data_IF_331235383947
#
_entry.id   IF_331235383947
#
_cell.length_a   1.000
_cell.length_b   1.000
_cell.length_c   1.000
_cell.angle_alpha   90.00
_cell.angle_beta   90.00
_cell.angle_gamma   90.00
#
_symmetry.space_group_name_H-M   'P 1'
#
loop_
_entity.id
_entity.type
_entity.pdbx_description
1 polymer ?
#
# COMPACT_ATOMS: atom_id res chain seq x y z
N UNK A 1 2.18 -1.60 8.47
CA UNK A 1 1.15 -1.78 9.64
C UNK A 1 0.37 -0.57 9.62
N UNK A 2 -1.26 -1.14 10.10
CA UNK A 2 -2.16 -0.34 10.17
C UNK A 2 -3.21 -1.13 11.26
N UNK A 3 -3.72 0.39 11.72
CA UNK A 3 -4.20 0.30 13.26
C UNK A 3 -5.90 -0.41 12.99
N UNK A 4 -6.19 -1.45 13.78
CA UNK A 4 -7.83 -1.72 13.32
C UNK A 4 -8.05 -2.05 14.80
N UNK A 5 -9.77 -2.61 14.55
CA UNK A 5 -10.06 -3.40 15.73
C UNK A 5 -9.93 -5.48 15.27
N UNK A 6 -9.74 -6.14 16.32
CA UNK A 6 -9.04 -6.90 15.87
C UNK A 6 -10.09 -7.95 16.02
N UNK A 7 -11.37 -7.41 16.11
CA UNK A 7 -12.61 -7.81 15.51
C UNK A 7 -13.69 -7.67 14.49
N UNK A 8 -12.84 -6.60 13.71
CA UNK A 8 -13.21 -5.98 12.97
C UNK A 8 -13.35 -7.77 11.09
N UNK A 9 -14.38 -7.39 10.14
CA UNK A 9 -14.76 -8.31 9.16
C UNK A 9 -13.02 -8.42 8.78
N UNK A 10 -12.03 -7.73 8.26
CA UNK A 10 -10.81 -8.13 7.77
C UNK A 10 -10.22 -8.65 8.73
N UNK A 11 -10.11 -8.60 10.01
CA UNK A 11 -9.23 -9.19 10.92
C UNK A 11 -9.45 -10.88 10.98
N UNK A 12 -10.88 -11.16 10.84
CA UNK A 12 -11.80 -12.36 10.88
C UNK A 12 -11.17 -12.90 9.46
N UNK A 13 -11.44 -12.47 8.15
CA UNK A 13 -10.96 -13.02 7.02
C UNK A 13 -8.92 -13.16 7.15
N UNK A 14 -8.61 -12.42 7.41
CA UNK A 14 -7.08 -12.76 7.62
C UNK A 14 -6.96 -13.71 8.53
N UNK A 15 -7.48 -13.90 9.78
CA UNK A 15 -7.18 -15.48 10.64
C UNK A 15 -7.63 -16.26 9.82
N UNK A 16 -8.27 -16.37 8.38
CA UNK A 16 -8.80 -17.78 7.43
C UNK A 16 -7.58 -17.82 6.48
N UNK A 17 -7.38 -16.59 5.75
CA UNK A 17 -6.38 -16.32 4.41
C UNK A 17 -5.95 -15.39 4.32
N UNK A 18 -4.85 -15.39 5.22
CA UNK A 18 -3.73 -14.30 5.15
C UNK A 18 -3.03 -13.69 3.95
N UNK A 19 -2.99 -14.41 2.88
CA UNK A 19 -2.67 -13.76 1.82
C UNK A 19 -3.04 -12.59 1.70
N UNK A 20 -3.00 -11.06 1.27
CA UNK A 20 -2.87 -10.12 0.80
C UNK A 20 -2.62 -8.91 -0.05
N UNK A 21 -3.17 -8.31 -0.66
CA UNK A 21 -2.69 -7.05 -1.47
C UNK A 21 -2.47 -5.75 -1.03
N UNK A 22 -1.66 -5.24 -0.44
CA UNK A 22 -2.00 -3.10 -0.28
C UNK A 22 -1.68 -2.32 -1.62
N UNK A 23 -2.41 -1.57 -1.97
CA UNK A 23 -2.57 -0.83 -2.99
C UNK A 23 -2.21 0.66 -2.65
N UNK A 24 -1.64 1.19 -3.47
CA UNK A 24 -1.46 2.35 -3.03
C UNK A 24 -1.47 3.29 -4.33
N UNK A 25 -2.01 4.52 -4.33
CA UNK A 25 -2.32 5.18 -5.39
C UNK A 25 -1.96 6.74 -5.25
N UNK A 26 -1.09 7.35 -5.76
CA UNK A 26 -0.70 9.40 -5.66
C UNK A 26 -1.68 9.33 -7.24
N UNK A 27 -2.94 9.74 -7.63
CA UNK A 27 -3.18 9.70 -8.56
C UNK A 27 -2.94 11.12 -9.70
N UNK A 28 -2.46 12.53 -8.88
CA UNK A 28 -1.83 13.48 -8.96
C UNK A 28 -0.52 13.54 -9.71
N UNK A 29 0.85 12.79 -9.01
CA UNK A 29 1.70 12.22 -9.55
C UNK A 29 1.98 10.79 -10.41
N UNK A 30 0.60 10.49 -10.94
CA UNK A 30 1.11 9.63 -11.33
C UNK A 30 1.76 8.13 -10.96
N UNK A 31 1.71 8.17 -9.51
CA UNK A 31 2.36 6.78 -9.09
C UNK A 31 1.27 5.89 -8.34
N UNK A 32 1.85 4.65 -8.72
CA UNK A 32 0.94 3.84 -8.20
C UNK A 32 2.19 2.37 -6.94
N UNK A 33 1.99 1.89 -6.29
CA UNK A 33 2.38 0.66 -5.23
C UNK A 33 1.52 -0.50 -5.67
N UNK A 34 1.79 -1.29 -5.38
CA UNK A 34 0.73 -3.02 -5.40
C UNK A 34 1.87 -3.99 -4.67
N UNK A 35 1.74 -4.26 -3.49
CA UNK A 35 2.65 -4.58 -2.20
C UNK A 35 1.50 -6.16 -1.87
N UNK A 36 1.74 -7.23 -2.55
CA UNK A 36 1.20 -8.52 -2.28
C UNK A 36 2.04 -9.44 -0.95
N UNK A 37 1.53 -10.39 0.18
CA UNK A 37 2.41 -10.99 0.62
C UNK A 37 1.12 -11.55 1.98
N UNK A 38 1.79 -11.43 2.91
CA UNK A 38 1.03 -12.10 4.15
C UNK A 38 0.58 -11.37 5.32
N UNK A 39 -0.71 -11.13 5.40
CA UNK A 39 -1.05 -10.39 7.25
C UNK A 39 -1.19 -11.46 8.28
N UNK A 40 -1.07 -10.65 9.46
CA UNK A 40 -1.33 -11.16 10.67
C UNK A 40 -1.70 -9.99 11.92
N UNK A 41 -2.69 -10.27 12.72
CA UNK A 41 -3.43 -9.48 13.66
C UNK A 41 -2.36 -9.58 14.65
N UNK A 42 -1.81 -8.25 15.14
CA UNK A 42 -1.04 -8.01 16.34
C UNK A 42 -1.51 -7.83 17.41
N UNK A 43 -1.72 -8.29 18.76
CA UNK A 43 -2.07 -7.21 19.93
C UNK A 43 -0.84 -7.10 20.82
N UNK A 44 0.03 -6.93 20.21
CA UNK A 44 1.41 -6.25 20.93
C UNK A 44 1.32 -4.74 21.41
N UNK A 45 1.24 -5.00 22.87
CA UNK A 45 0.68 -3.75 23.47
C UNK A 45 2.30 -2.72 23.42
N UNK A 46 3.54 -3.31 23.26
CA UNK A 46 4.83 -2.82 22.86
C UNK A 46 4.57 -1.86 21.73
N UNK A 47 4.61 -2.85 20.39
CA UNK A 47 4.32 -2.25 19.31
C UNK A 47 3.18 -1.25 18.97
N UNK A 48 1.86 -1.55 19.62
CA UNK A 48 1.00 -0.36 19.51
C UNK A 48 1.44 0.84 19.97
N UNK A 49 1.81 1.25 21.02
CA UNK A 49 2.41 2.26 21.48
C UNK A 49 3.54 2.42 21.20
N UNK A 50 4.59 2.19 20.16
CA UNK A 50 5.33 2.94 19.65
C UNK A 50 4.85 2.83 18.22
N UNK A 51 4.22 2.60 17.48
CA UNK A 51 3.29 2.93 16.39
C UNK A 51 2.20 4.01 16.49
N UNK A 52 1.93 4.56 17.30
CA UNK A 52 1.05 5.18 17.96
C UNK A 52 1.15 6.87 17.78
N UNK A 53 0.11 7.57 17.30
CA UNK A 53 0.34 8.69 16.33
C UNK A 53 -1.09 9.80 17.43
N UNK A 54 -1.21 10.70 17.92
CA UNK A 54 -2.04 11.66 18.34
C UNK A 54 -3.56 11.52 17.72
N UNK A 55 -3.35 11.75 16.42
CA UNK A 55 -4.63 12.42 15.70
C UNK A 55 -5.16 10.83 15.45
N UNK A 56 -4.85 9.55 15.80
CA UNK A 56 -5.56 8.26 15.48
C UNK A 56 -6.38 7.94 16.68
N UNK A 57 -6.67 8.89 17.76
CA UNK A 57 -7.66 9.36 18.64
C UNK A 57 -9.11 9.59 18.12
N UNK A 58 -8.91 9.63 16.83
CA UNK A 58 -10.16 10.31 15.45
C UNK A 58 -10.90 8.81 15.57
N UNK A 59 -10.21 7.54 15.66
CA UNK A 59 -10.85 6.95 15.40
C UNK A 59 -11.15 5.36 17.14
N UNK A 60 -10.19 5.74 17.54
CA UNK A 60 -9.74 5.01 18.87
C UNK A 60 -9.74 6.10 20.33
N UNK A 61 -10.89 6.60 20.52
CA UNK A 61 -11.11 7.47 21.23
C UNK A 61 -10.33 7.46 22.72
N UNK A 62 -10.09 6.12 23.29
CA UNK A 62 -9.37 5.94 24.26
C UNK A 62 -7.78 5.81 24.41
N UNK A 63 -7.60 5.85 22.85
CA UNK A 63 -6.24 5.94 22.65
C UNK A 63 -5.72 4.82 22.49
N UNK A 64 -4.23 4.59 22.99
CA UNK A 64 -3.91 2.62 22.97
C UNK A 64 -4.31 2.10 24.05
N UNK A 65 -5.27 2.69 24.93
CA UNK A 65 -6.25 1.51 25.75
C UNK A 65 -7.57 1.30 25.20
N UNK A 66 -7.41 2.08 24.01
CA UNK A 66 -8.55 1.21 23.38
C UNK A 66 -9.70 -0.16 23.35
N UNK A 67 -10.53 -0.94 23.92
CA UNK A 67 -10.20 -1.85 23.95
C UNK A 67 -10.91 -2.69 22.16
N UNK A 68 -10.22 -4.40 22.17
CA UNK A 68 -9.70 -4.71 21.05
C UNK A 68 -9.08 -4.17 19.95
N UNK A 69 -8.17 -2.96 20.30
CA UNK A 69 -7.46 -2.48 19.14
C UNK A 69 -5.83 -3.21 18.94
N UNK A 70 -5.78 -3.15 17.78
CA UNK A 70 -5.17 -4.57 16.96
C UNK A 70 -4.32 -3.72 15.87
N UNK A 71 -3.14 -4.33 15.63
CA UNK A 71 -2.49 -3.55 14.72
C UNK A 71 -2.57 -4.75 13.59
N UNK A 72 -2.91 -4.75 12.30
CA UNK A 72 -2.89 -5.51 11.46
C UNK A 72 -1.10 -5.04 10.04
N UNK A 73 -0.49 -6.03 10.75
CA UNK A 73 0.58 -6.24 10.54
C UNK A 73 0.77 -6.95 8.68
N UNK A 74 1.20 -6.50 7.59
CA UNK A 74 1.68 -7.09 6.58
C UNK A 74 3.11 -7.20 6.29
N UNK A 75 3.31 -8.54 6.02
CA UNK A 75 4.68 -8.75 5.75
C UNK A 75 4.63 -8.75 3.81
N UNK A 76 5.32 -7.92 3.42
CA UNK A 76 5.47 -7.93 2.19
C UNK A 76 6.26 -9.06 1.41
N UNK A 77 5.73 -9.71 0.18
CA UNK A 77 6.55 -10.84 -0.29
C UNK A 77 7.28 -10.57 -1.48
N UNK A 78 6.31 -9.45 -2.65
CA UNK A 78 6.40 -9.20 -3.98
C UNK A 78 5.52 -7.69 -3.72
N UNK A 79 6.64 -6.80 -4.13
CA UNK A 79 6.36 -5.02 -4.65
C UNK A 79 6.39 -4.97 -6.36
N UNK A 80 5.33 -4.02 -6.59
CA UNK A 80 5.16 -3.91 -7.81
C UNK A 80 4.87 -2.00 -8.11
N UNK A 81 5.97 -1.21 -8.45
CA UNK A 81 5.18 -0.21 -8.70
C UNK A 81 5.88 0.73 -10.00
N UNK A 82 4.53 1.65 -10.59
CA UNK A 82 4.33 2.28 -11.72
C UNK A 82 4.80 3.90 -11.03
N UNK A 83 5.41 4.29 -12.07
CA UNK A 83 6.12 5.79 -11.68
C UNK A 83 5.30 6.35 -13.00
N UNK A 84 4.49 7.11 -13.67
CA UNK A 84 4.36 7.76 -14.74
C UNK A 84 4.46 9.46 -15.04
N UNK A 85 5.46 9.39 -13.87
CA UNK A 85 6.05 11.17 -13.57
C UNK A 85 6.74 11.35 -15.14
N UNK A 86 6.85 10.47 -16.36
CA UNK A 86 7.07 11.38 -17.15
C UNK A 86 6.35 12.72 -17.40
N UNK A 87 7.05 13.88 -18.00
CA UNK A 87 6.35 15.13 -17.86
C UNK A 87 5.59 15.37 -18.74
N UNK A 88 4.48 16.23 -18.91
CA UNK A 88 3.30 15.69 -19.80
C UNK A 88 3.49 16.45 -20.99
N UNK A 89 4.88 17.39 -21.26
CA UNK A 89 5.63 17.41 -22.26
C UNK A 89 6.35 16.50 -23.18
N UNK A 90 6.71 15.42 -22.08
CA UNK A 90 7.41 14.21 -22.44
C UNK A 90 6.26 13.21 -23.15
N UNK A 91 4.91 12.99 -22.30
CA UNK A 91 3.97 12.26 -22.98
C UNK A 91 3.48 12.94 -23.74
N UNK A 92 3.05 14.31 -24.46
CA UNK A 92 2.91 14.78 -25.95
C UNK A 92 3.35 14.69 -26.71
N UNK A 93 4.99 14.63 -26.38
CA UNK A 93 5.98 14.49 -27.50
C UNK A 93 6.25 12.79 -28.11
N UNK A 94 6.01 11.71 -27.15
CA UNK A 94 5.84 10.47 -27.17
C UNK A 94 4.70 10.27 -27.67
N UNK A 95 3.61 10.44 -27.75
CA UNK A 95 2.35 10.94 -28.32
C UNK A 95 2.27 11.12 -29.77
N UNK A 96 2.99 12.12 -29.86
CA UNK A 96 2.95 12.77 -31.36
C UNK A 96 3.75 11.71 -32.27
N UNK A 97 5.12 11.51 -31.65
CA UNK A 97 6.06 10.27 -32.09
C UNK A 97 5.59 9.23 -32.70
N UNK A 98 4.73 8.57 -31.67
CA UNK A 98 4.19 7.34 -31.56
C UNK A 98 3.30 7.25 -33.01
N UNK A 99 2.29 8.75 -33.12
CA UNK A 99 1.69 9.11 -34.76
C UNK A 99 2.19 8.76 -35.73
N UNK A 100 3.59 9.27 -35.35
CA UNK A 100 4.38 9.35 -36.79
C UNK A 100 5.20 8.61 -36.93
N UNK A 101 5.66 7.66 -36.19
CA UNK A 101 6.63 6.48 -36.01
C UNK A 101 6.02 5.24 -36.15
N UNK A 102 4.68 4.98 -35.59
CA UNK A 102 4.10 3.88 -35.77
C UNK A 102 4.40 3.12 -34.46
N UNK A 103 5.11 3.36 -33.23
CA UNK A 103 5.75 2.83 -32.18
C UNK A 103 4.85 3.19 -31.25
N UNK A 104 4.91 2.17 -30.29
CA UNK A 104 3.87 2.44 -29.23
C UNK A 104 5.00 3.41 -28.43
N UNK A 105 4.11 4.14 -27.43
CA UNK A 105 4.57 4.90 -26.43
C UNK A 105 5.23 4.97 -25.27
N UNK A 106 6.47 4.42 -24.87
CA UNK A 106 6.96 4.23 -23.59
C UNK A 106 6.66 5.02 -22.31
N UNK A 107 5.63 4.92 -21.94
CA UNK A 107 5.03 5.71 -20.88
C UNK A 107 5.00 4.74 -19.67
N UNK A 108 6.16 5.35 -18.78
CA UNK A 108 6.31 4.58 -17.47
C UNK A 108 7.52 3.33 -17.59
N UNK A 109 8.27 3.39 -16.25
CA UNK A 109 8.78 2.01 -15.88
C UNK A 109 7.88 1.51 -15.03
N UNK A 110 7.94 0.18 -15.15
CA UNK A 110 7.19 -0.75 -14.55
C UNK A 110 8.54 -1.92 -13.87
N UNK A 111 8.77 -2.23 -12.42
CA UNK A 111 9.87 -2.71 -11.57
C UNK A 111 8.89 -3.55 -10.78
N UNK A 112 9.32 -4.78 -10.82
CA UNK A 112 9.10 -6.01 -9.79
C UNK A 112 10.37 -6.50 -9.42
N UNK A 113 9.67 -6.30 -7.55
CA UNK A 113 10.84 -6.30 -6.68
C UNK A 113 10.17 -8.05 -5.75
N UNK A 114 11.42 -8.83 -5.89
CA UNK A 114 11.11 -9.51 -4.73
C UNK A 114 11.49 -9.70 -3.95
N UNK A 115 10.75 -9.32 -2.59
CA UNK A 115 11.42 -9.04 -1.57
C UNK A 115 11.92 -10.04 -0.09
N UNK A 116 12.10 -11.28 -0.86
CA UNK A 116 13.06 -12.63 -0.53
C UNK A 116 14.16 -12.18 0.19
N UNK A 117 14.14 -12.22 1.38
CA UNK A 117 15.26 -12.50 2.73
C UNK A 117 15.25 -13.90 3.35
#
# INVERSE_FOLDING_TARGET
WFFTYGSSHKADEVGRVAKVNAGFADVDAQRYASLSGRAEIIRDRAKIEELWLPQLKAWFPDGVETPDIALLKVTVERAEYWDGSQSILTHAFSFVSALVTGEPAQLGENEKLDLKS
#
